data_IF_569396325271
#
_entry.id   IF_569396325271
#
_cell.length_a   1.000
_cell.length_b   1.000
_cell.length_c   1.000
_cell.angle_alpha   90.00
_cell.angle_beta   90.00
_cell.angle_gamma   90.00
#
_symmetry.space_group_name_H-M   'P 1'
#
loop_
_entity.id
_entity.type
_entity.pdbx_description
1 polymer ?
#
# COMPACT_ATOMS: atom_id res chain seq x y z
N UNK A 1 57.22 -17.12 26.46
CA UNK A 1 57.27 -18.15 25.59
C UNK A 1 55.88 -18.12 24.91
N UNK A 2 56.05 -18.49 23.53
CA UNK A 2 55.16 -19.55 23.01
C UNK A 2 54.23 -20.00 23.78
N UNK A 3 52.40 -20.16 23.21
CA UNK A 3 52.30 -20.43 21.33
C UNK A 3 50.85 -21.15 21.18
N UNK A 4 50.44 -20.63 19.83
CA UNK A 4 49.37 -21.39 19.18
C UNK A 4 47.67 -22.26 19.84
N UNK A 5 46.72 -21.79 19.51
CA UNK A 5 45.88 -22.05 18.17
C UNK A 5 45.38 -23.73 17.88
N UNK A 6 43.91 -23.91 18.21
CA UNK A 6 43.18 -24.40 17.70
C UNK A 6 42.02 -24.63 18.57
N UNK A 7 40.87 -24.51 17.80
CA UNK A 7 40.00 -24.78 16.67
C UNK A 7 39.00 -25.79 17.14
N UNK A 8 37.58 -25.70 17.31
CA UNK A 8 36.90 -26.82 16.78
C UNK A 8 35.60 -25.93 17.26
N UNK A 9 34.26 -25.74 16.71
CA UNK A 9 34.04 -26.30 15.36
C UNK A 9 32.70 -25.66 14.81
N UNK A 10 32.56 -25.29 13.54
CA UNK A 10 31.69 -24.89 12.49
C UNK A 10 30.69 -26.12 12.40
N UNK A 11 29.33 -25.66 12.66
CA UNK A 11 28.10 -26.97 11.91
C UNK A 11 28.08 -26.07 10.71
N UNK A 12 28.36 -26.38 9.35
CA UNK A 12 28.13 -26.36 7.96
C UNK A 12 26.90 -27.49 7.83
N UNK A 13 25.89 -26.62 7.36
CA UNK A 13 24.41 -27.60 7.43
C UNK A 13 25.03 -27.33 5.48
N UNK A 14 25.34 -28.92 4.96
CA UNK A 14 25.49 -28.92 4.04
C UNK A 14 24.24 -28.52 2.64
N UNK A 15 24.84 -27.69 1.71
CA UNK A 15 23.74 -27.93 0.44
C UNK A 15 24.40 -29.14 -0.04
N UNK A 16 23.59 -30.11 -0.81
CA UNK A 16 24.00 -31.43 -1.27
C UNK A 16 23.26 -30.77 -2.41
N UNK A 17 24.72 -30.89 -3.62
CA UNK A 17 24.48 -30.47 -5.08
C UNK A 17 23.81 -31.95 -5.41
N UNK A 18 22.83 -32.05 -5.80
CA UNK A 18 22.10 -33.35 -6.88
C UNK A 18 21.98 -32.67 -7.95
N UNK A 19 23.21 -33.47 -8.89
CA UNK A 19 23.36 -33.50 -10.45
C UNK A 19 22.01 -34.45 -10.92
N UNK A 20 21.13 -33.61 -11.30
CA UNK A 20 19.80 -34.21 -12.18
C UNK A 20 20.11 -34.21 -13.39
N UNK A 21 20.22 -35.23 -14.44
CA UNK A 21 20.72 -35.62 -15.49
C UNK A 21 19.17 -35.04 -16.12
N UNK A 22 18.99 -34.80 -17.54
CA UNK A 22 17.80 -34.27 -18.27
C UNK A 22 16.61 -35.58 -17.81
N UNK A 23 15.75 -34.88 -17.06
CA UNK A 23 14.69 -35.57 -17.26
C UNK A 23 13.64 -35.34 -18.45
N UNK A 24 13.68 -36.50 -19.36
CA UNK A 24 12.87 -36.62 -20.31
C UNK A 24 11.12 -35.86 -20.01
N UNK A 25 10.88 -35.36 -20.89
CA UNK A 25 9.56 -34.82 -20.72
C UNK A 25 8.95 -36.19 -21.67
N UNK A 26 8.32 -36.91 -21.38
CA UNK A 26 7.15 -37.54 -21.98
C UNK A 26 6.33 -36.40 -22.67
N UNK A 27 6.01 -36.26 -24.14
CA UNK A 27 5.09 -36.41 -24.34
C UNK A 27 4.23 -36.88 -25.37
N UNK A 28 2.71 -36.76 -24.76
CA UNK A 28 1.78 -38.29 -24.99
C UNK A 28 1.27 -36.88 -26.54
N UNK A 29 1.48 -38.06 -27.40
CA UNK A 29 0.80 -37.46 -28.92
C UNK A 29 -0.42 -39.00 -28.72
N UNK A 30 -1.35 -38.71 -28.88
CA UNK A 30 -2.15 -39.62 -29.45
C UNK A 30 -3.07 -39.09 -31.19
N UNK A 31 -3.34 -39.12 -31.94
CA UNK A 31 -3.87 -39.53 -33.24
C UNK A 31 -5.16 -38.65 -33.72
N UNK A 32 -5.02 -38.04 -35.01
CA UNK A 32 -5.89 -37.79 -35.47
C UNK A 32 -6.43 -39.00 -36.29
N UNK A 33 -7.36 -38.81 -36.71
CA UNK A 33 -7.96 -40.28 -37.42
C UNK A 33 -8.84 -39.91 -38.81
N UNK A 34 -8.35 -39.58 -40.06
CA UNK A 34 -8.77 -39.53 -40.87
C UNK A 34 -9.96 -40.25 -41.21
N UNK A 35 -11.45 -40.33 -41.95
CA UNK A 35 -12.23 -41.30 -43.04
C UNK A 35 -12.73 -40.65 -43.58
N UNK A 36 -12.59 -40.95 -44.93
CA UNK A 36 -13.04 -40.15 -45.90
C UNK A 36 -14.04 -41.32 -46.44
N UNK A 37 -15.69 -40.65 -47.18
CA UNK A 37 -16.32 -41.24 -48.30
C UNK A 37 -17.45 -42.03 -47.54
N UNK A 38 -18.72 -41.45 -47.94
CA UNK A 38 -19.58 -41.32 -48.90
C UNK A 38 -20.74 -40.51 -49.04
N UNK A 39 -21.11 -40.16 -50.68
CA UNK A 39 -22.29 -39.34 -51.09
C UNK A 39 -23.79 -40.30 -51.17
N UNK A 40 -24.60 -40.07 -50.73
CA UNK A 40 -26.01 -40.64 -51.20
C UNK A 40 -26.84 -39.30 -51.15
N UNK A 41 -27.48 -38.93 -52.27
CA UNK A 41 -28.12 -38.00 -52.33
C UNK A 41 -29.64 -38.26 -51.89
N UNK A 42 -30.50 -37.62 -51.46
CA UNK A 42 -32.16 -37.92 -51.03
C UNK A 42 -32.34 -36.18 -51.43
N UNK A 43 -33.42 -35.91 -52.08
CA UNK A 43 -33.87 -34.26 -52.27
C UNK A 43 -35.10 -34.84 -51.08
N UNK A 44 -35.86 -33.91 -50.17
CA UNK A 44 -36.76 -32.98 -50.63
C UNK A 44 -37.23 -32.58 -49.06
N UNK A 45 -37.47 -31.32 -49.16
CA UNK A 45 -38.36 -30.26 -48.54
C UNK A 45 -37.13 -29.43 -47.49
N UNK A 46 -37.27 -28.46 -47.42
CA UNK A 46 -37.13 -27.22 -47.42
C UNK A 46 -38.45 -27.20 -46.17
N UNK A 47 -37.76 -27.18 -44.73
CA UNK A 47 -38.18 -26.96 -43.12
C UNK A 47 -37.49 -25.69 -42.95
N UNK A 48 -37.58 -24.62 -42.91
CA UNK A 48 -36.79 -23.61 -41.98
C UNK A 48 -37.80 -23.57 -40.68
N UNK A 49 -36.21 -24.31 -39.91
CA UNK A 49 -36.37 -24.29 -38.77
C UNK A 49 -35.86 -22.65 -38.36
N UNK A 50 -36.68 -21.92 -37.97
CA UNK A 50 -36.55 -20.76 -36.70
C UNK A 50 -35.74 -21.26 -35.62
N UNK A 51 -34.43 -20.67 -35.50
CA UNK A 51 -33.75 -21.03 -34.74
C UNK A 51 -34.41 -20.03 -33.64
N UNK A 52 -34.95 -20.29 -32.46
CA UNK A 52 -35.50 -19.93 -31.20
C UNK A 52 -34.25 -19.52 -31.02
N UNK A 53 -34.02 -18.14 -30.49
CA UNK A 53 -33.45 -17.44 -29.54
C UNK A 53 -33.49 -18.43 -28.19
N UNK A 54 -32.49 -18.43 -27.44
CA UNK A 54 -32.32 -19.75 -26.73
C UNK A 54 -32.85 -18.81 -25.24
N UNK A 55 -34.00 -19.20 -24.67
CA UNK A 55 -34.68 -18.56 -23.64
C UNK A 55 -33.89 -18.49 -21.90
N UNK A 56 -32.43 -19.01 -22.67
CA UNK A 56 -31.30 -19.11 -20.95
C UNK A 56 -30.53 -18.17 -21.25
N UNK A 57 -30.31 -17.72 -21.92
CA UNK A 57 -29.10 -16.32 -22.42
C UNK A 57 -30.10 -15.05 -21.83
N UNK A 58 -29.97 -14.23 -20.96
CA UNK A 58 -29.81 -13.09 -20.72
C UNK A 58 -28.37 -12.49 -21.38
N UNK A 59 -28.87 -10.80 -22.01
CA UNK A 59 -27.84 -10.10 -22.78
C UNK A 59 -28.69 -8.63 -22.43
N UNK A 60 -27.53 -7.98 -22.39
CA UNK A 60 -28.01 -6.03 -21.86
C UNK A 60 -26.29 -5.49 -22.68
N UNK A 61 -26.90 -4.19 -22.63
CA UNK A 61 -25.67 -3.09 -22.85
C UNK A 61 -25.36 -3.12 -21.25
N UNK A 62 -23.88 -2.82 -21.73
CA UNK A 62 -23.47 -2.41 -20.07
C UNK A 62 -21.90 -1.61 -20.56
N UNK A 63 -22.15 -0.51 -21.61
CA UNK A 63 -21.16 0.13 -21.55
C UNK A 63 -22.10 0.91 -23.34
N UNK A 64 -21.46 1.87 -23.85
CA UNK A 64 -21.61 2.84 -25.08
C UNK A 64 -21.82 1.80 -26.28
N UNK A 65 -20.59 0.77 -26.21
CA UNK A 65 -19.94 0.02 -27.48
C UNK A 65 -20.07 -1.20 -26.60
N UNK A 66 -20.32 -1.61 -25.70
CA UNK A 66 -19.91 -2.72 -24.64
C UNK A 66 -21.83 -3.44 -24.20
N UNK A 67 -21.35 -4.90 -24.69
CA UNK A 67 -22.71 -5.56 -24.24
C UNK A 67 -21.95 -7.11 -23.42
N UNK A 68 -22.96 -7.44 -22.00
CA UNK A 68 -22.76 -8.71 -21.73
C UNK A 68 -23.49 -9.72 -22.31
N UNK A 69 -23.55 -10.74 -21.78
CA UNK A 69 -24.47 -12.18 -22.05
C UNK A 69 -23.85 -13.01 -20.65
N UNK A 70 -25.24 -13.53 -20.03
CA UNK A 70 -25.11 -13.83 -19.22
C UNK A 70 -26.08 -15.46 -19.59
N UNK A 71 -25.25 -16.46 -19.81
CA UNK A 71 -25.84 -18.15 -19.48
C UNK A 71 -26.08 -18.32 -18.19
N UNK A 72 -27.55 -18.97 -18.22
CA UNK A 72 -28.41 -19.47 -17.13
C UNK A 72 -27.75 -21.16 -16.92
N UNK A 73 -27.80 -21.86 -17.55
CA UNK A 73 -27.23 -23.21 -17.99
C UNK A 73 -25.59 -23.30 -17.50
N UNK A 74 -24.71 -22.34 -18.21
CA UNK A 74 -23.46 -22.41 -18.01
C UNK A 74 -22.97 -21.85 -16.88
N UNK A 75 -24.14 -20.59 -16.34
CA UNK A 75 -23.82 -19.80 -15.09
C UNK A 75 -22.66 -19.04 -15.48
N UNK A 76 -22.31 -18.27 -16.58
CA UNK A 76 -21.36 -17.78 -17.02
C UNK A 76 -21.57 -16.36 -17.19
N UNK A 77 -20.97 -15.49 -17.29
CA UNK A 77 -21.05 -13.91 -17.37
C UNK A 77 -20.16 -13.73 -18.50
N UNK A 78 -20.04 -13.17 -20.27
CA UNK A 78 -19.08 -12.44 -20.60
C UNK A 78 -19.78 -11.39 -21.16
N UNK A 79 -18.60 -10.43 -20.86
CA UNK A 79 -18.78 -9.25 -21.50
C UNK A 79 -17.90 -8.82 -22.63
N UNK A 80 -18.50 -8.31 -23.35
CA UNK A 80 -17.64 -8.25 -25.10
C UNK A 80 -18.13 -6.60 -25.45
N UNK A 81 -17.39 -6.70 -26.71
CA UNK A 81 -17.22 -5.12 -27.53
C UNK A 81 -16.23 -4.12 -26.84
N UNK A 82 -16.81 -2.92 -26.84
CA UNK A 82 -15.33 -1.84 -26.61
C UNK A 82 -15.21 -0.50 -26.01
N UNK A 83 -14.76 -0.26 -25.67
CA UNK A 83 -14.69 0.95 -24.47
C UNK A 83 -15.05 0.72 -22.88
N UNK A 84 -15.57 1.75 -21.98
CA UNK A 84 -16.13 1.40 -20.99
C UNK A 84 -16.87 0.77 -20.54
N UNK A 85 -17.02 0.01 -19.18
CA UNK A 85 -18.22 -0.26 -18.54
C UNK A 85 -18.73 0.60 -18.05
N UNK A 86 -19.87 1.01 -18.21
CA UNK A 86 -20.79 1.47 -16.67
C UNK A 86 -21.09 1.41 -15.16
N UNK A 87 -21.04 2.23 -14.69
CA UNK A 87 -20.36 2.16 -13.02
C UNK A 87 -22.36 1.56 -12.47
N UNK A 88 -21.68 1.05 -11.21
CA UNK A 88 -23.33 0.89 -10.71
C UNK A 88 -24.24 0.22 -11.62
N UNK A 89 -24.08 -1.12 -12.16
CA UNK A 89 -25.09 -1.92 -13.03
C UNK A 89 -25.46 -2.58 -12.34
N UNK A 90 -26.60 -2.94 -12.26
CA UNK A 90 -27.12 -4.22 -11.90
C UNK A 90 -27.16 -5.16 -13.00
N UNK A 91 -26.55 -5.50 -13.22
CA UNK A 91 -26.16 -6.80 -14.36
C UNK A 91 -27.12 -8.32 -14.05
N UNK A 92 -27.73 -8.27 -12.95
CA UNK A 92 -28.38 -9.53 -12.90
C UNK A 92 -28.90 -9.09 -11.51
N UNK A 93 -30.45 -8.94 -11.62
CA UNK A 93 -31.54 -8.84 -10.50
C UNK A 93 -31.37 -9.90 -9.69
N UNK A 94 -30.97 -9.68 -8.29
CA UNK A 94 -31.34 -11.04 -7.06
C UNK A 94 -30.47 -12.63 -8.19
N UNK A 95 -30.13 -13.16 -7.06
CA UNK A 95 -28.80 -14.25 -6.94
C UNK A 95 -28.96 -15.38 -7.78
N UNK A 96 -28.90 -15.59 -9.10
CA UNK A 96 -28.47 -17.07 -9.54
C UNK A 96 -26.61 -17.40 -9.28
N UNK A 97 -26.22 -18.56 -8.93
CA UNK A 97 -24.97 -18.55 -8.31
C UNK A 97 -24.38 -18.05 -9.67
N UNK A 98 -23.34 -17.24 -10.64
CA UNK A 98 -22.53 -17.18 -10.94
C UNK A 98 -21.36 -18.01 -10.94
N UNK A 99 -20.81 -18.68 -12.29
CA UNK A 99 -19.57 -19.26 -12.34
C UNK A 99 -18.67 -18.92 -12.64
N UNK A 100 -18.43 -18.24 -13.34
CA UNK A 100 -17.34 -17.31 -13.73
C UNK A 100 -17.71 -15.41 -14.86
N UNK A 101 -17.03 -14.84 -14.42
CA UNK A 101 -17.04 -13.70 -15.36
C UNK A 101 -15.58 -13.82 -16.28
N UNK A 102 -16.41 -13.75 -17.76
CA UNK A 102 -15.14 -13.01 -18.89
C UNK A 102 -15.32 -12.20 -18.99
N UNK A 103 -14.31 -11.11 -19.15
CA UNK A 103 -14.20 -9.07 -19.65
C UNK A 103 -13.33 -9.95 -20.91
N UNK A 104 -13.80 -9.42 -22.23
CA UNK A 104 -13.06 -9.54 -23.52
C UNK A 104 -12.10 -8.72 -23.59
N UNK A 105 -11.45 -8.94 -24.30
CA UNK A 105 -10.36 -7.86 -24.57
C UNK A 105 -11.51 -6.73 -26.01
N UNK A 106 -10.79 -5.33 -26.09
CA UNK A 106 -11.46 -4.13 -26.51
C UNK A 106 -12.66 -3.17 -25.25
N UNK A 107 -12.52 -4.04 -23.90
CA UNK A 107 -13.09 -3.34 -22.78
C UNK A 107 -12.02 -2.61 -22.12
N UNK A 108 -11.73 -1.27 -22.09
CA UNK A 108 -11.31 -0.63 -21.10
C UNK A 108 -10.95 -0.24 -19.91
N UNK A 109 -12.26 -0.27 -19.10
CA UNK A 109 -12.49 -0.16 -18.13
C UNK A 109 -13.64 -0.67 -17.34
N UNK A 110 -13.69 -1.39 -16.28
CA UNK A 110 -14.53 -1.74 -15.60
C UNK A 110 -14.86 -1.22 -14.59
N UNK A 111 -16.51 -1.05 -14.39
CA UNK A 111 -17.62 0.04 -13.71
C UNK A 111 -17.11 -0.42 -12.28
N UNK A 112 -17.43 0.61 -11.33
CA UNK A 112 -17.54 0.73 -10.08
C UNK A 112 -18.84 0.30 -9.83
N UNK A 113 -18.29 -1.05 -8.67
CA UNK A 113 -19.09 -2.46 -8.33
C UNK A 113 -20.19 -3.16 -9.21
N UNK A 114 -19.59 -3.43 -10.52
CA UNK A 114 -20.33 -3.82 -11.75
C UNK A 114 -19.89 -5.50 -11.46
N UNK A 115 -19.51 -6.14 -10.40
CA UNK A 115 -19.37 -7.80 -10.23
C UNK A 115 -19.44 -7.59 -8.57
N UNK A 116 -19.75 -6.45 -7.78
CA UNK A 116 -19.41 -6.79 -6.83
C UNK A 116 -20.99 -7.72 -5.94
N UNK A 117 -20.31 -8.77 -4.87
CA UNK A 117 -21.12 -9.22 -4.65
C UNK A 117 -21.17 -10.52 -4.98
N UNK A 118 -20.64 -11.00 -6.31
CA UNK A 118 -20.86 -12.35 -7.09
C UNK A 118 -20.38 -13.73 -6.39
N UNK A 119 -20.66 -14.71 -5.67
CA UNK A 119 -19.52 -15.58 -5.77
C UNK A 119 -19.12 -16.48 -6.92
N UNK A 120 -17.98 -16.02 -7.63
CA UNK A 120 -17.62 -16.92 -8.74
C UNK A 120 -16.17 -17.95 -8.29
N UNK A 121 -15.84 -18.51 -9.22
CA UNK A 121 -14.70 -19.78 -9.40
C UNK A 121 -13.80 -19.29 -10.29
N UNK A 122 -14.00 -18.59 -11.52
CA UNK A 122 -13.14 -18.19 -12.18
C UNK A 122 -13.33 -16.19 -12.70
N UNK A 123 -12.60 -15.40 -12.88
CA UNK A 123 -12.65 -14.22 -13.43
C UNK A 123 -11.15 -14.02 -14.00
N UNK A 124 -11.70 -13.86 -15.13
CA UNK A 124 -10.75 -13.44 -16.43
C UNK A 124 -10.65 -11.80 -17.34
N UNK A 125 -9.86 -11.46 -17.10
CA UNK A 125 -9.79 -9.62 -17.45
C UNK A 125 -8.97 -9.97 -18.50
N UNK A 126 -9.86 -8.94 -19.60
CA UNK A 126 -9.06 -8.51 -21.09
C UNK A 126 -7.83 -7.61 -21.08
N UNK A 127 -6.91 -8.29 -21.81
CA UNK A 127 -5.45 -7.38 -22.23
C UNK A 127 -5.68 -6.33 -22.06
N UNK A 128 -6.70 -5.25 -22.84
CA UNK A 128 -6.96 -4.19 -23.29
C UNK A 128 -7.64 -3.29 -21.56
N UNK A 129 -7.82 -4.08 -20.88
CA UNK A 129 -8.33 -3.49 -19.67
C UNK A 129 -7.16 -2.24 -19.04
N UNK A 130 -7.45 -0.99 -19.07
CA UNK A 130 -6.42 -0.03 -18.30
C UNK A 130 -7.23 0.18 -16.87
N UNK A 131 -8.32 0.12 -16.33
CA UNK A 131 -8.85 0.96 -15.42
C UNK A 131 -9.90 -0.07 -14.70
N UNK A 132 -9.83 -0.16 -13.20
CA UNK A 132 -10.75 -1.33 -13.02
C UNK A 132 -11.11 -0.26 -11.18
N UNK A 133 -12.60 -0.06 -11.71
CA UNK A 133 -12.95 0.58 -10.33
C UNK A 133 -13.36 0.81 -9.48
N UNK A 134 -13.73 1.34 -8.56
CA UNK A 134 -13.65 1.34 -6.58
C UNK A 134 -14.83 -0.06 -6.23
N UNK A 135 -14.71 -1.15 -5.87
CA UNK A 135 -14.91 -2.40 -5.53
C UNK A 135 -15.61 -3.14 -6.89
N UNK A 136 -15.37 -2.73 -8.03
CA UNK A 136 -15.53 -3.51 -9.25
C UNK A 136 -15.42 -5.27 -9.28
N UNK A 137 -14.97 -6.03 -8.19
CA UNK A 137 -15.32 -7.28 -7.53
C UNK A 137 -14.70 -7.21 -6.43
N UNK A 138 -15.40 -5.94 -5.25
CA UNK A 138 -14.89 -5.98 -3.89
C UNK A 138 -15.60 -6.97 -3.38
N UNK A 139 -16.78 -7.76 -3.82
CA UNK A 139 -16.78 -8.61 -2.70
C UNK A 139 -17.16 -10.59 -3.38
N UNK A 140 -16.38 -10.68 -4.32
CA UNK A 140 -16.30 -11.28 -4.86
C UNK A 140 -16.00 -12.79 -3.88
N UNK A 141 -16.59 -13.97 -3.90
CA UNK A 141 -15.89 -15.30 -3.25
C UNK A 141 -15.71 -16.14 -3.97
N UNK A 142 -15.17 -17.31 -4.12
CA UNK A 142 -14.76 -18.97 -4.54
C UNK A 142 -13.97 -18.63 -5.27
N UNK A 143 -13.18 -17.65 -6.11
CA UNK A 143 -11.99 -17.12 -6.64
C UNK A 143 -10.79 -17.83 -5.92
N UNK A 144 -10.25 -18.85 -7.13
CA UNK A 144 -8.68 -19.31 -6.26
C UNK A 144 -8.06 -18.25 -6.39
N UNK A 145 -7.51 -17.63 -7.65
CA UNK A 145 -6.47 -16.19 -8.02
C UNK A 145 -6.86 -15.74 -9.55
N UNK A 146 -7.03 -14.44 -8.81
CA UNK A 146 -6.96 -13.26 -10.19
C UNK A 146 -6.04 -12.95 -10.71
N UNK A 147 -5.76 -13.39 -11.83
CA UNK A 147 -4.60 -12.52 -12.68
C UNK A 147 -5.53 -10.85 -13.31
N UNK A 148 -4.19 -9.86 -12.81
CA UNK A 148 -4.31 -8.60 -13.14
C UNK A 148 -3.46 -8.46 -14.51
N UNK A 149 -3.98 -7.68 -16.00
CA UNK A 149 -3.39 -7.71 -17.06
C UNK A 149 -1.79 -6.97 -16.75
N UNK A 150 -1.27 -6.69 -17.45
CA UNK A 150 -0.04 -5.84 -17.55
C UNK A 150 -0.54 -4.14 -18.28
N UNK A 151 -1.59 -4.70 -18.93
CA UNK A 151 -1.66 -3.00 -18.96
C UNK A 151 -3.07 -2.71 -18.14
N UNK A 152 -2.87 -3.11 -17.25
CA UNK A 152 -4.07 -2.32 -16.15
C UNK A 152 -3.16 -1.19 -15.56
N UNK A 153 -3.88 0.01 -15.75
CA UNK A 153 -2.69 1.50 -15.09
C UNK A 153 -3.61 1.60 -13.20
N UNK A 154 -4.54 1.69 -13.64
CA UNK A 154 -5.10 2.03 -12.81
C UNK A 154 -5.95 1.05 -11.99
N UNK A 155 -5.82 0.63 -10.38
CA UNK A 155 -7.00 -0.55 -9.50
C UNK A 155 -7.51 0.47 -8.57
N UNK A 156 -8.86 0.99 -8.28
CA UNK A 156 -8.94 2.22 -7.15
C UNK A 156 -9.09 1.29 -5.56
N UNK A 157 -9.58 1.46 -4.63
CA UNK A 157 -9.80 1.26 -3.34
C UNK A 157 -10.89 0.00 -3.72
N UNK A 158 -10.90 -0.75 -3.06
CA UNK A 158 -11.49 -2.15 -2.90
C UNK A 158 -11.83 -2.99 -3.65
N UNK A 159 -11.24 -2.58 -5.10
CA UNK A 159 -11.10 -3.33 -6.17
C UNK A 159 -11.40 -4.66 -6.37
N UNK A 160 -10.67 -5.17 -5.14
CA UNK A 160 -10.37 -6.55 -5.28
C UNK A 160 -10.75 -6.98 -3.33
N UNK A 161 -11.58 -6.21 -2.55
CA UNK A 161 -11.30 -6.23 -0.98
C UNK A 161 -11.43 -7.65 -0.86
N UNK A 162 -12.05 -9.28 -1.32
CA UNK A 162 -12.06 -10.30 -0.76
C UNK A 162 -10.90 -11.18 -1.21
N UNK A 163 -10.38 -11.21 -2.53
CA UNK A 163 -9.39 -11.68 -3.33
C UNK A 163 -8.41 -12.27 -2.23
N UNK A 164 -7.66 -13.56 -2.45
CA UNK A 164 -6.68 -13.73 -1.49
C UNK A 164 -5.81 -14.37 -2.50
N UNK A 165 -5.66 -14.61 -3.57
CA UNK A 165 -4.48 -14.94 -4.21
C UNK A 165 -4.38 -14.19 -5.91
N UNK A 166 -3.46 -13.10 -5.87
CA UNK A 166 -3.35 -12.62 -6.95
C UNK A 166 -1.66 -12.61 -7.60
N UNK A 167 -2.04 -12.96 -8.70
CA UNK A 167 -0.82 -12.22 -9.92
C UNK A 167 -0.82 -11.20 -10.56
N UNK A 168 0.05 -10.25 -10.35
CA UNK A 168 0.53 -9.22 -11.20
C UNK A 168 1.07 -9.36 -12.47
N UNK A 169 1.00 -8.80 -13.97
CA UNK A 169 1.05 -9.24 -15.07
C UNK A 169 2.50 -8.01 -15.30
N UNK A 170 2.07 -7.11 -14.65
CA UNK A 170 2.89 -5.50 -14.82
C UNK A 170 3.41 -4.86 -14.10
N UNK A 171 3.52 -3.61 -14.81
CA UNK A 171 3.87 -2.31 -13.50
C UNK A 171 2.35 -2.58 -12.45
N UNK A 172 2.70 -2.02 -11.57
CA UNK A 172 1.55 -1.65 -10.10
C UNK A 172 1.75 -0.46 -9.87
N UNK A 173 2.46 0.96 -10.41
CA UNK A 173 2.64 1.85 -9.28
C UNK A 173 1.53 2.85 -9.26
N UNK A 174 0.43 3.05 -10.27
CA UNK A 174 -0.56 3.43 -10.62
C UNK A 174 -1.76 2.66 -9.59
N UNK A 175 -1.70 1.92 -9.03
CA UNK A 175 -2.61 1.18 -7.86
C UNK A 175 -3.14 2.39 -6.81
N UNK A 176 -4.10 2.33 -6.65
CA UNK A 176 -4.57 3.10 -5.45
C UNK A 176 -4.09 2.18 -3.76
N UNK A 177 -4.31 2.54 -2.85
CA UNK A 177 -4.14 2.10 -1.48
C UNK A 177 -5.28 1.26 -1.10
N UNK A 178 -5.35 0.02 -0.86
CA UNK A 178 -5.90 -0.94 -0.14
C UNK A 178 -6.50 -1.19 -1.60
N UNK A 179 -6.28 -1.56 -2.73
CA UNK A 179 -7.54 -2.54 -3.74
C UNK A 179 -8.07 -4.07 -3.32
N UNK A 180 -6.57 -4.18 -2.52
CA UNK A 180 -7.54 -5.32 -1.09
C UNK A 180 -7.33 -4.75 0.31
N UNK A 181 -8.65 -5.12 0.75
CA UNK A 181 -9.25 -4.63 2.15
C UNK A 181 -10.14 -5.60 2.82
N UNK A 182 -9.67 -6.54 2.99
CA UNK A 182 -10.48 -7.78 3.80
C UNK A 182 -10.01 -7.27 5.33
N UNK A 183 -11.19 -6.86 6.10
CA UNK A 183 -10.63 -6.87 7.84
C UNK A 183 -10.66 -8.19 8.52
N UNK A 184 -10.92 -9.22 7.48
CA UNK A 184 -11.17 -10.42 8.05
C UNK A 184 -10.11 -11.61 7.38
N UNK A 185 -9.45 -11.00 6.57
CA UNK A 185 -8.59 -12.75 5.66
C UNK A 185 -7.34 -11.84 5.23
N UNK A 186 -6.36 -12.83 5.67
CA UNK A 186 -5.04 -12.50 4.99
C UNK A 186 -4.97 -12.54 3.32
N UNK A 187 -4.01 -12.22 2.65
CA UNK A 187 -3.41 -12.98 0.89
C UNK A 187 -2.77 -13.99 1.52
N UNK A 188 -2.92 -14.57 0.61
CA UNK A 188 -2.33 -16.13 0.78
C UNK A 188 -1.42 -15.84 -0.22
N UNK A 189 -1.31 -15.59 -1.21
CA UNK A 189 -0.05 -15.66 -2.53
C UNK A 189 -0.15 -14.40 -2.94
N UNK A 190 0.83 -13.58 -3.50
CA UNK A 190 1.23 -12.64 -4.89
C UNK A 190 2.32 -12.84 -5.56
N UNK A 191 1.86 -12.92 -6.80
CA UNK A 191 3.00 -13.34 -7.77
C UNK A 191 3.10 -12.48 -8.53
N UNK A 192 4.34 -11.85 -8.55
CA UNK A 192 5.06 -10.89 -9.24
C UNK A 192 5.94 -11.24 -10.88
N UNK A 193 5.19 -10.92 -12.02
CA UNK A 193 5.64 -11.16 -12.66
C UNK A 193 6.11 -9.78 -13.90
N UNK A 194 6.52 -10.10 -14.77
CA UNK A 194 7.31 -8.73 -15.66
C UNK A 194 7.58 -7.13 -15.06
N UNK A 195 7.25 -6.49 -14.70
CA UNK A 195 8.02 -4.86 -13.77
C UNK A 195 6.99 -4.86 -12.44
N UNK A 196 6.00 -6.05 -12.29
CA UNK A 196 5.38 -5.80 -11.14
C UNK A 196 6.58 -5.61 -9.65
N UNK A 197 6.38 -4.79 -8.73
CA UNK A 197 7.50 -4.04 -7.40
C UNK A 197 6.75 -3.85 -6.18
N UNK A 198 5.70 -3.05 -6.25
CA UNK A 198 5.09 -2.23 -5.14
C UNK A 198 3.98 -3.30 -4.37
N UNK A 199 3.83 -3.17 -3.19
CA UNK A 199 3.21 -4.28 -2.40
C UNK A 199 3.02 -3.28 -1.26
N UNK A 200 3.49 -2.74 -0.79
CA UNK A 200 3.10 -1.92 1.20
C UNK A 200 1.91 -1.62 1.08
N UNK A 201 1.18 -0.40 0.59
CA UNK A 201 0.02 0.62 0.43
C UNK A 201 -0.86 -0.30 -0.14
N UNK A 202 -0.59 -0.98 -1.64
CA UNK A 202 -1.67 -1.77 -1.92
C UNK A 202 -2.78 -3.15 -1.68
N UNK A 203 -1.64 -3.35 -0.48
CA UNK A 203 -2.65 -4.48 0.55
C UNK A 203 -3.05 -4.11 1.73
N UNK A 204 -2.71 -2.60 2.27
CA UNK A 204 -2.48 -2.01 3.66
C UNK A 204 -3.26 -2.78 4.51
N UNK A 205 -3.95 -3.27 4.71
CA UNK A 205 -4.66 -4.12 5.76
C UNK A 205 -4.77 -5.84 6.28
N UNK A 206 -4.43 -6.06 4.98
CA UNK A 206 -4.09 -7.62 4.43
C UNK A 206 -2.73 -7.85 4.40
N UNK A 207 -2.66 -8.50 5.47
CA UNK A 207 -0.94 -8.91 5.70
C UNK A 207 -1.17 -9.92 4.35
N UNK A 208 0.38 -10.22 3.77
CA UNK A 208 0.78 -11.09 2.60
C UNK A 208 1.17 -12.58 3.39
N UNK A 209 1.11 -13.71 3.65
CA UNK A 209 1.49 -14.78 3.27
C UNK A 209 2.48 -15.31 2.30
N UNK A 210 2.67 -15.46 1.53
CA UNK A 210 4.00 -15.48 0.47
C UNK A 210 3.56 -14.81 -0.65
N UNK A 211 4.98 -14.64 -1.01
CA UNK A 211 5.35 -13.90 -2.33
C UNK A 211 6.29 -14.43 -3.48
N UNK A 212 5.94 -14.46 -4.31
CA UNK A 212 6.59 -15.43 -5.67
C UNK A 212 6.83 -13.80 -6.88
N UNK A 213 8.40 -14.28 -6.78
CA UNK A 213 8.82 -13.48 -7.77
C UNK A 213 9.32 -14.26 -9.48
N UNK A 214 8.23 -14.36 -10.32
CA UNK A 214 8.26 -15.16 -11.13
C UNK A 214 9.73 -15.03 -12.01
N UNK A 215 10.11 -15.84 -12.87
CA UNK A 215 10.91 -15.82 -13.91
C UNK A 215 11.72 -14.75 -14.70
N UNK A 216 10.14 -14.27 -15.00
CA UNK A 216 9.86 -13.41 -16.42
C UNK A 216 10.19 -11.84 -15.08
N UNK A 217 10.42 -12.07 -14.08
CA UNK A 217 10.16 -10.56 -13.20
C UNK A 217 11.40 -9.97 -13.19
N UNK A 218 11.29 -8.74 -13.68
CA UNK A 218 13.49 -8.18 -14.00
C UNK A 218 13.55 -6.76 -13.48
N UNK A 219 12.11 -6.50 -12.21
CA UNK A 219 12.36 -5.58 -11.37
C UNK A 219 12.27 -5.46 -9.95
N UNK A 220 11.77 -6.65 -8.97
CA UNK A 220 12.09 -7.31 -8.53
C UNK A 220 12.98 -8.54 -8.00
N UNK A 221 13.52 -8.09 -7.06
CA UNK A 221 14.70 -9.56 -5.97
C UNK A 221 14.09 -9.65 -4.59
N UNK A 222 14.91 -11.13 -3.88
CA UNK A 222 14.59 -10.83 -2.43
C UNK A 222 16.06 -11.26 -2.12
N UNK A 223 16.28 -10.48 -0.97
CA UNK A 223 17.05 -11.00 0.01
C UNK A 223 16.56 -10.86 1.34
N UNK A 224 16.82 -11.73 2.19
CA UNK A 224 16.71 -11.84 3.99
C UNK A 224 15.00 -11.31 4.22
N UNK A 225 14.63 -11.79 3.34
CA UNK A 225 12.70 -11.60 3.78
C UNK A 225 12.36 -10.03 2.83
N UNK A 226 13.37 -9.38 2.57
CA UNK A 226 13.03 -8.15 1.67
C UNK A 226 13.26 -8.63 0.27
N UNK A 227 11.82 -7.99 -0.16
CA UNK A 227 11.35 -7.52 -1.57
C UNK A 227 11.92 -6.54 -1.83
N UNK A 228 12.68 -6.41 -2.57
CA UNK A 228 13.90 -5.28 -3.52
C UNK A 228 13.28 -4.76 -4.88
N UNK A 229 14.23 -3.79 -4.97
CA UNK A 229 14.48 -3.56 -6.95
C UNK A 229 15.44 -3.90 -7.07
N UNK A 230 15.46 -4.67 -8.11
CA UNK A 230 16.90 -5.23 -8.78
C UNK A 230 17.70 -4.59 -8.72
N UNK A 231 18.40 -3.47 -8.59
CA UNK A 231 19.20 -2.98 -8.30
C UNK A 231 19.33 -2.06 -6.59
N UNK A 232 18.71 -3.15 -5.91
CA UNK A 232 18.34 -3.29 -4.59
C UNK A 232 18.42 -1.67 -3.49
N UNK A 233 18.13 -0.38 -4.25
CA UNK A 233 18.00 0.58 -3.99
C UNK A 233 17.00 0.67 -2.83
N UNK A 234 15.96 0.33 -3.33
CA UNK A 234 14.65 -0.05 -2.78
C UNK A 234 13.84 -0.82 -2.19
N UNK A 235 13.18 -0.86 -1.03
CA UNK A 235 12.96 -2.36 -0.46
C UNK A 235 11.03 -1.49 -0.21
N UNK A 236 10.42 -2.73 -0.94
CA UNK A 236 9.39 -2.41 -1.54
C UNK A 236 8.65 -3.36 -0.18
N UNK A 237 8.42 -4.06 -0.19
CA UNK A 237 7.96 -5.23 1.20
C UNK A 237 8.73 -6.07 2.34
N UNK A 238 8.48 -6.12 3.50
CA UNK A 238 9.05 -7.23 3.90
C UNK A 238 7.96 -8.42 4.32
N UNK A 239 8.23 -9.57 3.77
CA UNK A 239 7.57 -10.91 4.42
C UNK A 239 8.47 -12.19 5.27
N UNK A 240 9.71 -11.58 5.47
CA UNK A 240 10.35 -12.22 6.84
C UNK A 240 9.78 -12.53 7.73
N UNK A 241 10.04 -13.62 8.55
CA UNK A 241 9.36 -13.52 10.16
C UNK A 241 10.81 -13.77 11.43
N UNK A 242 11.70 -12.89 10.59
CA UNK A 242 12.51 -12.43 11.62
C UNK A 242 12.11 -11.82 12.52
N UNK A 243 12.94 -11.70 13.81
CA UNK A 243 12.66 -10.45 15.14
C UNK A 243 13.40 -9.58 14.68
N UNK A 244 14.46 -9.83 14.19
CA UNK A 244 15.46 -8.88 14.04
C UNK A 244 15.59 -8.73 12.28
N UNK A 245 15.64 -7.22 11.86
CA UNK A 245 16.11 -6.97 10.74
C UNK A 245 16.91 -6.03 10.48
N UNK A 246 18.08 -6.47 9.53
CA UNK A 246 19.06 -5.44 9.18
C UNK A 246 18.63 -5.33 7.84
N UNK A 247 18.72 -3.92 7.48
CA UNK A 247 18.40 -3.17 5.80
C UNK A 247 19.62 -3.35 5.76
N UNK A 248 19.59 -3.73 4.54
CA UNK A 248 21.40 -3.68 3.54
C UNK A 248 21.69 -2.66 3.63
N UNK A 249 23.05 -2.10 3.15
CA UNK A 249 23.60 -1.03 3.06
C UNK A 249 23.56 -0.47 1.37
N UNK A 250 22.79 -1.28 0.54
CA UNK A 250 22.43 -0.78 -0.73
C UNK A 250 21.45 -0.12 -0.99
N UNK A 251 20.26 -0.22 0.16
CA UNK A 251 18.92 0.43 0.23
C UNK A 251 19.21 1.77 0.52
N UNK A 252 18.60 2.67 -0.21
CA UNK A 252 18.76 3.97 0.12
C UNK A 252 16.85 4.47 0.36
N UNK A 253 15.83 3.55 -0.13
CA UNK A 253 14.45 4.11 0.38
C UNK A 253 13.58 2.41 0.84
N UNK A 254 13.14 3.20 1.86
CA UNK A 254 12.21 1.82 2.89
C UNK A 254 10.70 2.33 1.32
N UNK A 255 9.94 1.91 1.23
CA UNK A 255 8.99 1.88 0.13
C UNK A 255 7.07 2.17 1.40
N UNK A 256 6.55 2.87 1.07
CA UNK A 256 5.41 3.02 1.74
C UNK A 256 4.88 1.36 2.37
N UNK A 257 4.33 1.46 3.79
CA UNK A 257 3.95 0.33 4.03
C UNK A 257 4.73 -0.71 4.02
N UNK A 258 5.77 -0.51 3.86
CA UNK A 258 6.54 -2.19 3.54
C UNK A 258 6.87 -3.54 4.82
N UNK A 259 6.85 -2.89 5.84
CA UNK A 259 6.62 -3.61 6.94
C UNK A 259 5.32 -2.94 7.90
N UNK A 260 4.58 -2.72 7.22
CA UNK A 260 3.27 -1.88 7.77
C UNK A 260 2.45 -3.88 8.44
N UNK A 261 1.84 -3.24 10.09
CA UNK A 261 1.68 -4.80 10.98
C UNK A 261 2.51 -6.00 10.79
N UNK A 262 4.05 -5.52 10.75
CA UNK A 262 5.05 -7.22 10.92
C UNK A 262 5.30 -6.97 12.28
N UNK A 263 5.66 -8.13 12.71
CA UNK A 263 5.90 -8.50 14.45
C UNK A 263 7.18 -8.57 14.26
N UNK A 264 8.14 -7.44 13.64
CA UNK A 264 9.74 -7.34 13.61
C UNK A 264 9.72 -6.90 15.09
N UNK A 265 10.70 -7.17 16.20
CA UNK A 265 11.15 -6.63 17.20
C UNK A 265 12.21 -5.56 17.22
N UNK A 266 13.27 -5.42 16.35
CA UNK A 266 14.20 -5.34 16.46
C UNK A 266 14.40 -4.57 14.39
N UNK A 267 14.93 -3.34 14.45
CA UNK A 267 15.42 -2.88 12.81
C UNK A 267 16.81 -2.38 12.95
N UNK A 268 17.76 -2.35 12.60
CA UNK A 268 18.73 -1.55 12.34
C UNK A 268 18.43 -1.19 10.49
N UNK A 269 18.57 0.34 10.06
CA UNK A 269 19.27 0.93 8.89
C UNK A 269 20.33 0.76 8.25
N UNK A 270 20.28 0.34 7.03
CA UNK A 270 21.63 -0.03 6.29
C UNK A 270 22.35 1.53 6.25
N UNK A 271 23.51 2.23 5.95
CA UNK A 271 24.38 2.73 6.26
C UNK A 271 23.73 4.22 4.84
N UNK A 272 23.29 3.95 3.89
CA UNK A 272 22.54 4.78 2.82
C UNK A 272 21.14 4.81 3.02
N UNK A 273 20.19 4.37 3.66
CA UNK A 273 18.81 4.60 3.92
C UNK A 273 18.50 6.15 4.10
N UNK A 274 17.95 6.70 3.22
CA UNK A 274 17.59 8.30 2.80
C UNK A 274 16.27 8.77 3.36
N UNK A 275 15.73 7.68 2.91
CA UNK A 275 14.04 7.76 3.07
C UNK A 275 13.18 6.84 3.81
N UNK A 276 12.19 7.14 4.39
CA UNK A 276 11.25 5.96 5.13
C UNK A 276 9.95 6.21 4.81
N UNK A 277 9.60 5.35 3.77
CA UNK A 277 7.91 6.34 3.44
C UNK A 277 6.75 5.91 4.07
N UNK A 278 5.37 6.35 3.81
CA UNK A 278 4.28 7.09 4.97
C UNK A 278 4.17 5.53 5.18
N UNK A 279 3.57 5.29 6.23
CA UNK A 279 3.17 4.17 7.33
C UNK A 279 4.17 2.86 7.37
N UNK A 280 5.54 2.99 6.85
CA UNK A 280 6.13 1.81 6.66
C UNK A 280 6.59 0.89 7.34
N UNK A 281 6.33 1.33 8.72
CA UNK A 281 6.59 0.29 10.02
C UNK A 281 5.27 1.09 10.84
N UNK A 282 3.99 1.02 10.14
CA UNK A 282 2.84 1.27 10.94
C UNK A 282 2.29 0.12 11.64
N UNK A 283 2.17 0.13 12.93
CA UNK A 283 1.38 -0.83 13.60
C UNK A 283 2.10 -2.22 13.79
N UNK A 284 3.48 -1.71 13.56
CA UNK A 284 4.55 -2.97 14.03
C UNK A 284 4.45 -2.70 15.45
N UNK A 285 3.52 -3.75 16.05
CA UNK A 285 3.26 -4.00 17.52
C UNK A 285 4.56 -3.88 18.57
N UNK A 286 5.24 -5.00 17.95
CA UNK A 286 6.41 -5.86 18.56
C UNK A 286 7.28 -4.79 18.36
N UNK A 287 7.69 -4.17 17.80
CA UNK A 287 9.33 -3.16 17.98
C UNK A 287 9.28 -2.27 18.61
N UNK A 288 10.32 -2.71 19.73
CA UNK A 288 11.27 -2.20 20.86
C UNK A 288 12.25 -1.41 20.17
N UNK A 289 13.25 -1.73 19.46
CA UNK A 289 14.22 -1.61 19.29
C UNK A 289 14.12 -0.74 17.70
N UNK A 290 14.94 0.41 17.30
CA UNK A 290 15.27 0.74 15.87
C UNK A 290 16.59 1.47 15.90
N UNK A 291 17.52 1.18 14.69
CA UNK A 291 18.86 1.98 14.71
C UNK A 291 18.67 2.65 13.59
N UNK A 292 18.53 4.25 13.67
CA UNK A 292 19.11 5.32 12.40
C UNK A 292 19.99 4.87 11.90
N UNK A 293 20.79 6.04 10.92
CA UNK A 293 21.76 5.84 10.35
C UNK A 293 22.01 7.44 10.21
N UNK A 294 23.39 7.59 9.49
CA UNK A 294 23.62 9.12 9.25
C UNK A 294 23.23 9.93 8.06
N UNK A 295 22.50 9.46 7.28
CA UNK A 295 21.91 9.72 5.88
C UNK A 295 20.57 9.94 5.84
N UNK A 296 19.75 9.32 6.96
CA UNK A 296 18.34 9.59 6.81
C UNK A 296 17.77 10.69 6.92
N UNK A 297 17.07 11.25 6.12
CA UNK A 297 16.80 12.41 5.47
C UNK A 297 15.44 12.64 5.83
N UNK A 298 14.01 11.65 5.46
CA UNK A 298 13.01 11.75 5.38
C UNK A 298 12.39 10.56 6.41
N UNK A 299 11.32 11.01 6.91
CA UNK A 299 10.65 9.96 7.29
C UNK A 299 9.22 10.73 7.21
N UNK A 300 8.04 9.23 6.61
CA UNK A 300 6.91 9.57 5.93
C UNK A 300 5.82 9.61 7.32
N UNK A 301 4.67 10.21 6.79
CA UNK A 301 3.64 10.02 7.66
C UNK A 301 3.11 9.17 8.16
N UNK A 302 2.49 8.90 9.57
CA UNK A 302 2.47 7.89 10.57
C UNK A 302 3.30 6.45 10.58
N UNK A 303 4.66 6.71 9.75
CA UNK A 303 5.31 5.88 9.20
C UNK A 303 5.85 4.98 10.66
N UNK A 304 6.02 5.57 12.24
CA UNK A 304 6.08 4.30 13.14
C UNK A 304 4.67 4.77 14.00
N UNK A 305 3.95 5.24 13.22
CA UNK A 305 2.76 5.15 14.17
C UNK A 305 1.74 3.95 14.94
N UNK A 306 1.65 4.07 16.19
CA UNK A 306 0.98 2.57 16.61
C UNK A 306 2.19 1.13 16.73
N UNK A 307 3.16 1.78 16.89
CA UNK A 307 4.27 0.74 17.24
C UNK A 307 4.77 1.13 18.70
N UNK A 308 4.85 0.09 19.17
CA UNK A 308 5.30 0.31 20.80
C UNK A 308 6.81 0.63 21.39
N UNK A 309 7.68 1.36 19.86
CA UNK A 309 8.79 1.96 19.72
C UNK A 309 8.67 3.41 20.89
N UNK A 310 9.52 3.87 22.14
CA UNK A 310 9.17 5.24 22.84
C UNK A 310 9.94 5.96 22.73
N UNK A 311 11.53 5.62 22.31
CA UNK A 311 12.68 6.13 22.34
C UNK A 311 13.08 5.76 20.41
N UNK A 312 13.62 7.03 19.98
CA UNK A 312 14.12 7.22 18.60
C UNK A 312 15.45 8.51 18.91
N UNK A 313 16.40 8.02 18.27
CA UNK A 313 17.47 8.44 18.38
C UNK A 313 18.13 8.69 17.14
N UNK A 314 18.74 9.88 16.89
CA UNK A 314 18.93 10.27 15.45
C UNK A 314 20.13 11.03 15.85
N UNK A 315 21.24 11.37 14.89
CA UNK A 315 22.25 11.78 14.45
C UNK A 315 22.20 13.39 14.40
N UNK A 316 21.45 13.36 12.77
CA UNK A 316 20.35 14.94 12.58
C UNK A 316 19.65 15.10 12.76
N UNK A 317 18.66 16.11 12.48
CA UNK A 317 16.95 16.24 12.25
C UNK A 317 16.89 15.64 10.94
N UNK A 318 15.72 14.61 10.37
CA UNK A 318 15.44 14.60 9.28
C UNK A 318 13.93 15.05 9.04
N UNK A 319 13.74 15.56 7.89
CA UNK A 319 12.11 15.76 7.87
C UNK A 319 11.15 15.06 8.07
N UNK A 320 10.18 15.15 8.93
CA UNK A 320 9.35 14.09 9.28
C UNK A 320 8.30 14.48 8.99
N UNK A 321 7.03 13.47 8.63
CA UNK A 321 5.74 13.63 7.98
C UNK A 321 5.02 14.15 9.30
N UNK A 322 3.45 13.57 8.89
CA UNK A 322 2.32 13.63 10.44
C UNK A 322 2.26 12.54 11.30
N UNK A 323 2.07 12.50 12.01
CA UNK A 323 1.93 11.28 13.15
C UNK A 323 2.94 10.59 13.46
N UNK A 324 4.31 10.72 12.79
CA UNK A 324 5.38 9.68 12.39
C UNK A 324 5.64 8.70 13.97
N UNK A 325 5.37 9.09 15.39
CA UNK A 325 5.56 8.31 16.12
C UNK A 325 4.31 8.35 16.77
N UNK A 326 4.05 6.95 17.43
CA UNK A 326 3.45 6.69 18.69
C UNK A 326 2.83 7.56 19.73
N UNK A 327 2.21 8.09 20.69
CA UNK A 327 1.79 8.86 21.89
C UNK A 327 2.94 8.45 22.43
N UNK A 328 3.68 9.37 23.54
CA UNK A 328 4.65 9.36 24.46
C UNK A 328 5.85 9.32 23.74
N UNK A 329 6.28 9.02 22.37
CA UNK A 329 7.34 8.79 22.10
C UNK A 329 8.65 10.05 22.75
N UNK A 330 9.70 9.79 22.12
CA UNK A 330 10.46 10.68 22.66
C UNK A 330 11.72 10.26 21.56
N UNK A 331 12.54 11.65 21.48
CA UNK A 331 13.15 12.07 20.26
C UNK A 331 14.99 12.35 21.09
N UNK A 332 15.84 11.37 20.66
CA UNK A 332 17.14 11.83 21.65
C UNK A 332 17.56 12.21 20.28
N UNK A 333 19.05 13.24 20.29
CA UNK A 333 19.76 13.96 19.26
C UNK A 333 21.26 13.67 19.57
N UNK A 334 22.23 12.67 19.25
CA UNK A 334 23.32 12.77 19.43
C UNK A 334 24.11 13.42 19.53
N UNK A 335 24.44 14.87 18.22
CA UNK A 335 25.00 15.99 18.05
C UNK A 335 24.33 16.90 18.77
N UNK A 336 23.35 16.70 19.89
CA UNK A 336 22.88 17.71 20.91
C UNK A 336 21.98 18.79 20.04
N UNK A 337 21.56 19.61 21.50
CA UNK A 337 19.98 20.35 20.94
C UNK A 337 20.04 21.11 19.93
N UNK A 338 21.19 21.84 19.07
CA UNK A 338 21.47 22.71 17.93
C UNK A 338 20.94 22.14 16.76
N UNK A 339 21.12 20.97 16.29
CA UNK A 339 20.47 20.14 15.36
C UNK A 339 19.46 19.11 15.69
N UNK A 340 18.41 19.72 16.97
CA UNK A 340 17.52 18.64 17.29
C UNK A 340 16.16 19.00 16.62
N UNK A 341 15.01 18.94 15.85
CA UNK A 341 13.83 19.21 16.04
C UNK A 341 12.82 18.12 16.42
N UNK A 342 11.53 18.31 16.59
CA UNK A 342 10.31 17.57 16.82
C UNK A 342 9.80 16.96 15.95
N UNK A 343 8.89 16.24 16.53
CA UNK A 343 7.59 15.95 15.16
C UNK A 343 6.35 16.58 15.70
N UNK A 344 5.63 17.26 15.27
CA UNK A 344 3.80 17.96 15.28
C UNK A 344 3.20 16.60 14.62
N UNK A 345 2.56 16.34 15.90
CA UNK A 345 1.58 15.01 16.02
C UNK A 345 0.38 15.88 15.11
N UNK A 346 -0.20 17.03 15.59
CA UNK A 346 -1.53 18.06 15.25
C UNK A 346 -0.94 18.95 15.65
N UNK A 347 -1.75 20.08 15.18
CA UNK A 347 -1.82 21.31 15.32
C UNK A 347 -3.53 21.82 15.02
N UNK A 348 -4.27 22.11 16.03
CA UNK A 348 -5.74 22.37 16.32
C UNK A 348 -6.08 23.26 16.78
N UNK A 349 -7.08 24.12 15.94
CA UNK A 349 -7.72 25.41 16.27
C UNK A 349 -9.08 24.77 16.63
N UNK A 350 -9.94 24.80 18.17
CA UNK A 350 -11.35 24.40 18.19
C UNK A 350 -11.76 25.02 19.48
N UNK A 351 -13.12 25.36 18.99
CA UNK A 351 -13.59 27.07 20.49
C UNK A 351 -13.00 27.40 21.10
N UNK A 352 -12.36 28.26 19.97
CA UNK A 352 -11.22 29.51 20.72
C UNK A 352 -10.01 28.98 21.12
N UNK A 353 -9.23 27.89 20.81
CA UNK A 353 -8.32 27.21 22.11
C UNK A 353 -7.31 26.50 21.10
N UNK A 354 -6.00 26.81 20.85
CA UNK A 354 -4.93 26.03 20.39
C UNK A 354 -4.79 25.03 21.03
N UNK A 355 -4.52 23.83 20.07
CA UNK A 355 -4.14 22.88 20.77
C UNK A 355 -2.83 21.85 19.86
N UNK A 356 -1.87 22.34 20.14
CA UNK A 356 -0.46 21.57 20.00
C UNK A 356 0.08 20.59 20.36
N UNK A 357 -0.05 19.03 19.48
CA UNK A 357 0.63 18.17 20.32
C UNK A 357 2.43 18.11 19.29
N UNK A 358 3.71 17.51 20.01
CA UNK A 358 4.33 16.73 19.41
C UNK A 358 5.01 16.49 20.43
N UNK A 359 6.09 15.13 19.33
CA UNK A 359 7.30 14.39 20.13
C UNK A 359 8.35 15.12 21.18
N UNK A 360 8.35 14.45 22.16
CA UNK A 360 9.30 14.78 23.42
C UNK A 360 10.54 14.94 22.54
N UNK A 361 11.43 15.96 23.04
CA UNK A 361 13.07 15.85 22.50
C UNK A 361 13.83 15.78 23.90
N UNK A 362 14.25 14.89 24.21
CA UNK A 362 15.19 14.65 25.53
C UNK A 362 16.30 15.58 25.31
N UNK A 363 16.90 16.37 26.74
CA UNK A 363 17.36 17.31 27.08
C UNK A 363 16.86 18.88 26.65
N UNK A 364 15.51 18.92 26.27
CA UNK A 364 15.16 20.26 26.04
C UNK A 364 14.81 20.38 27.38
N UNK A 365 14.46 21.87 27.81
CA UNK A 365 13.99 21.77 29.19
C UNK A 365 12.42 22.90 28.50
N UNK A 366 12.33 23.18 27.12
CA UNK A 366 11.15 23.37 27.00
C UNK A 366 11.03 23.60 25.39
N UNK A 367 9.87 24.48 24.87
CA UNK A 367 9.78 24.20 23.50
C UNK A 367 9.17 26.02 23.06
N UNK A 368 9.49 26.52 22.15
CA UNK A 368 8.89 27.44 21.68
C UNK A 368 7.82 27.35 21.01
N UNK A 369 7.01 27.86 20.32
CA UNK A 369 5.59 27.53 19.73
C UNK A 369 5.47 28.63 19.15
N UNK A 370 5.30 28.85 17.71
CA UNK A 370 5.24 30.05 16.77
C UNK A 370 3.81 29.85 16.15
N UNK A 371 2.99 30.73 16.11
CA UNK A 371 2.00 31.19 14.89
C UNK A 371 2.14 31.90 13.76
N UNK A 372 2.10 31.49 12.06
CA UNK A 372 2.06 32.30 11.45
C UNK A 372 1.39 32.52 10.45
N UNK A 373 0.67 33.36 10.11
CA UNK A 373 0.28 33.59 8.87
C UNK A 373 0.65 34.96 8.38
N UNK A 374 -0.06 35.71 6.96
CA UNK A 374 0.29 36.67 6.39
C UNK A 374 0.11 37.81 7.45
N UNK A 375 -0.64 38.20 8.50
CA UNK A 375 -1.14 39.00 9.24
C UNK A 375 -0.57 38.74 10.46
N UNK A 376 -0.61 37.67 10.69
CA UNK A 376 -0.81 37.11 12.01
C UNK A 376 0.62 36.53 12.84
N UNK A 377 1.61 36.91 13.83
CA UNK A 377 2.70 36.44 14.20
C UNK A 377 2.81 36.46 15.59
N UNK A 378 2.71 35.46 16.12
CA UNK A 378 2.92 35.04 17.91
C UNK A 378 3.75 33.93 18.55
N UNK A 379 4.42 34.36 19.62
CA UNK A 379 5.50 33.18 19.98
C UNK A 379 5.36 33.18 21.40
N UNK A 380 5.39 31.87 21.58
CA UNK A 380 4.96 31.16 23.27
C UNK A 380 6.07 30.45 23.34
N UNK A 381 6.17 30.00 24.88
CA UNK A 381 6.85 28.99 25.30
C UNK A 381 5.75 28.24 26.38
N UNK A 382 6.54 26.38 26.10
CA UNK A 382 6.17 25.63 27.26
C UNK A 382 6.86 25.15 27.65
N UNK A 383 7.31 24.03 29.05
CA UNK A 383 7.74 23.45 29.49
C UNK A 383 7.12 21.63 29.15
N UNK A 384 6.07 21.78 28.49
CA UNK A 384 5.21 19.86 27.91
C UNK A 384 5.39 19.80 26.52
N UNK A 385 5.05 18.73 26.03
CA UNK A 385 5.22 18.73 24.72
C UNK A 385 3.80 18.56 24.10
N UNK A 386 2.80 19.31 25.00
CA UNK A 386 0.96 19.68 24.28
C UNK A 386 1.28 20.90 24.99
N UNK A 387 0.75 22.01 24.09
CA UNK A 387 0.69 23.41 24.16
C UNK A 387 -0.77 23.77 23.91
N UNK A 388 -1.39 24.68 25.01
CA UNK A 388 -3.05 24.44 24.75
C UNK A 388 -2.61 26.48 25.21
N UNK A 389 -3.75 27.00 24.70
CA UNK A 389 -3.86 28.41 24.77
C UNK A 389 -5.44 29.11 24.22
N UNK A 390 -6.20 29.80 24.98
CA UNK A 390 -7.14 30.33 24.42
C UNK A 390 -6.58 31.46 23.34
N UNK A 391 -7.66 31.85 22.53
CA UNK A 391 -7.61 32.67 21.87
C UNK A 391 -8.41 33.82 21.79
N UNK A 392 -8.09 35.18 21.24
CA UNK A 392 -9.28 36.05 21.38
C UNK A 392 -9.57 36.05 19.74
N UNK A 393 -10.96 36.68 19.76
CA UNK A 393 -11.69 36.64 18.36
C UNK A 393 -10.93 37.25 17.44
N UNK A 394 -10.29 38.58 18.02
CA UNK A 394 -9.03 39.14 17.24
C UNK A 394 -8.34 38.41 16.64
N UNK A 395 -7.34 37.75 16.98
CA UNK A 395 -6.49 37.03 16.82
C UNK A 395 -7.02 35.91 15.89
N UNK A 396 -7.79 35.47 16.02
CA UNK A 396 -8.51 34.42 14.44
C UNK A 396 -9.21 35.49 13.72
N UNK A 397 -9.47 36.78 13.70
CA UNK A 397 -9.44 36.93 12.37
C UNK A 397 -8.21 37.66 11.36
N UNK A 398 -7.46 38.05 12.40
CA UNK A 398 -5.56 38.31 11.95
C UNK A 398 -4.97 37.11 11.20
N UNK A 399 -6.00 35.88 11.51
CA UNK A 399 -5.20 34.62 10.85
C UNK A 399 -5.45 34.49 9.73
N UNK A 400 -6.43 35.33 9.27
CA UNK A 400 -7.24 35.30 7.59
C UNK A 400 -7.69 33.95 7.31
N UNK A 401 -8.51 33.44 8.22
CA UNK A 401 -9.50 32.42 8.16
C UNK A 401 -10.67 33.14 7.40
N UNK A 402 -10.70 33.10 6.03
CA UNK A 402 -11.32 32.94 5.30
C UNK A 402 -11.95 31.87 4.55
N UNK A 403 -13.45 32.12 4.13
CA UNK A 403 -14.27 30.92 4.12
C UNK A 403 -14.33 30.01 2.65
N UNK A 404 -13.23 29.41 3.00
CA UNK A 404 -13.23 27.92 1.81
C UNK A 404 -12.77 26.39 2.82
N UNK A 405 -14.25 26.31 2.81
CA UNK A 405 -14.32 24.78 3.57
C UNK A 405 -13.62 23.44 3.02
N UNK A 406 -12.55 22.65 3.29
CA UNK A 406 -11.87 21.70 2.82
C UNK A 406 -13.31 20.22 3.02
N UNK A 407 -13.65 19.54 1.90
CA UNK A 407 -14.47 18.99 1.61
C UNK A 407 -14.51 18.00 2.67
N UNK A 408 -14.12 17.82 4.68
CA UNK A 408 -14.20 17.35 5.43
C UNK A 408 -14.48 18.23 6.34
N UNK A 409 -15.04 19.86 6.12
CA UNK A 409 -15.26 20.95 7.05
C UNK A 409 -14.46 21.63 7.99
N UNK A 410 -12.86 21.60 7.57
CA UNK A 410 -12.21 22.00 8.69
C UNK A 410 -11.39 22.97 6.73
N UNK A 411 -10.30 23.72 7.89
CA UNK A 411 -9.75 24.80 7.06
C UNK A 411 -8.23 25.10 7.02
N UNK A 412 -7.45 25.55 6.36
CA UNK A 412 -6.26 26.05 7.23
C UNK A 412 -6.22 27.62 7.19
N UNK A 413 -5.13 27.73 8.92
CA UNK A 413 -5.87 28.67 9.92
C UNK A 413 -3.78 29.38 9.25
N UNK A 414 -3.55 28.95 9.06
CA UNK A 414 -1.59 29.53 8.60
C UNK A 414 -0.52 27.95 9.25
N UNK A 415 0.70 28.44 9.71
CA UNK A 415 1.04 27.86 9.81
C UNK A 415 1.42 27.65 11.86
N UNK A 416 2.07 26.60 12.12
CA UNK A 416 2.18 26.32 13.81
C UNK A 416 3.85 25.96 13.43
N UNK A 417 4.79 26.40 14.09
CA UNK A 417 6.09 26.40 14.21
C UNK A 417 6.38 25.88 15.70
N UNK A 418 7.41 24.10 15.96
CA UNK A 418 7.89 24.42 16.91
C UNK A 418 9.19 23.93 16.98
N UNK A 419 9.99 24.66 17.65
CA UNK A 419 11.38 24.15 18.45
C UNK A 419 11.72 23.70 19.78
N UNK A 420 12.72 22.96 20.23
CA UNK A 420 13.01 22.69 21.56
C UNK A 420 14.05 23.71 21.93
N UNK A 421 14.12 24.03 23.27
CA UNK A 421 14.87 24.94 23.40
C UNK A 421 16.14 24.12 25.48
N UNK A 422 17.14 24.45 25.47
CA UNK A 422 17.43 24.47 26.75
C UNK A 422 18.30 25.63 27.44
N UNK A 423 17.54 25.56 28.46
CA UNK A 423 18.04 26.73 29.47
C UNK A 423 19.38 25.94 29.75
N UNK A 424 20.85 27.50 29.11
CA UNK A 424 22.06 27.11 29.65
C UNK A 424 22.12 28.29 30.86
N UNK A 425 23.46 28.27 31.62
CA UNK A 425 24.02 29.46 32.45
C UNK A 425 23.93 30.77 32.05
N UNK A 426 23.79 31.05 30.69
CA UNK A 426 24.04 32.49 30.37
C UNK A 426 23.18 32.76 29.14
N UNK A 427 22.55 31.99 28.42
CA UNK A 427 21.21 32.12 27.24
C UNK A 427 20.77 30.53 26.99
N UNK A 428 19.35 30.60 25.91
CA UNK A 428 18.48 29.54 25.69
C UNK A 428 19.42 29.64 24.87
N UNK A 429 19.89 27.85 24.46
CA UNK A 429 20.52 27.03 23.48
C UNK A 429 19.18 26.48 22.49
N UNK A 430 19.12 27.07 21.49
CA UNK A 430 17.55 26.43 20.20
C UNK A 430 17.94 25.11 19.74
N UNK A 431 16.88 24.50 18.98
CA UNK A 431 17.02 23.19 18.26
C UNK A 431 16.47 24.44 17.00
N UNK A 432 15.99 23.63 15.84
CA UNK A 432 15.64 23.59 14.49
C UNK A 432 14.11 23.63 14.42
N UNK A 433 13.54 24.41 14.20
CA UNK A 433 12.16 24.47 13.72
C UNK A 433 11.86 23.46 12.92
N UNK A 434 10.06 22.82 13.44
CA UNK A 434 9.36 22.01 12.89
C UNK A 434 7.99 22.67 12.48
N UNK A 435 7.65 22.77 10.96
CA UNK A 435 6.13 23.15 10.68
C UNK A 435 4.83 21.90 10.72
N UNK A 436 4.01 22.86 10.64
CA UNK A 436 3.20 21.95 10.69
C UNK A 436 1.43 23.34 9.79
N UNK A 437 0.70 22.92 9.14
CA UNK A 437 -0.63 23.34 9.06
C UNK A 437 -1.36 23.46 10.08
N UNK A 438 -2.19 24.81 10.22
CA UNK A 438 -2.65 24.56 11.44
C UNK A 438 -4.28 24.72 10.47
N UNK A 439 -4.77 23.40 11.79
CA UNK A 439 -6.18 23.02 11.37
C UNK A 439 -7.07 23.41 12.05
N UNK A 440 -8.50 24.43 11.25
CA UNK A 440 -9.80 24.58 12.23
C UNK A 440 -10.83 23.63 12.04
N UNK A 441 -11.31 23.10 12.94
CA UNK A 441 -12.18 22.72 13.01
C UNK A 441 -13.80 23.35 13.56
N UNK A 442 -15.19 23.10 12.50
CA UNK A 442 -15.99 24.06 12.30
C UNK A 442 -16.81 23.35 13.51
N UNK A 443 -17.24 24.45 14.60
CA UNK A 443 -18.43 23.64 15.52
C UNK A 443 -19.36 24.87 15.47
#
# INVERSE_FOLDING_TARGET
MKSKVLLSGAVALAMATAVMGPVATKSVNVYAAETTQNQQATQNQETTKNVEASKNVLTGKCGDNATYTYDKDAKTIVVSGTGAMWDDMEILGNYDSVKSITIEDGITCVGENAFSTLSVESIKIGKDVQTIKRKAFGFVWGEETTIIPANVKTIEQNAFATIKNIEFMGDIDGFENGIVESNTDDINSVILHGTATKLGMIFKNSPIYKVIIAQDNTKSTFDKGCILSADKTKLNYYIGTNDKVVIAGTVEEIDAGAFRKKSVKSVKLGENVKNIGEQAFYRTYDLASFVSNKKLAYIGDKAFANSTLKKFAFDTKPKMGEKVFSRNSSITYSKGLKKAGTSIEFAKLRKKKYTIRFAKVNGATGYEVKFKSAKYKKTFTTKKNVFTKAVSKNDVNKMGITNGIEEDGTWTAGTVMVRPYKVGKKKKIYGKWSTKTLVLYYE
#
